data_IF_722747103158
#
_entry.id   IF_722747103158
#
_cell.length_a   1.000
_cell.length_b   1.000
_cell.length_c   1.000
_cell.angle_alpha   90.00
_cell.angle_beta   90.00
_cell.angle_gamma   90.00
#
_symmetry.space_group_name_H-M   'P 1'
#
loop_
_entity.id
_entity.type
_entity.pdbx_description
1 polymer ?
#
# COMPACT_ATOMS: atom_id res chain seq x y z
N UNK A 1 20.40 -13.02 -3.91
CA UNK A 1 20.70 -11.25 -4.13
C UNK A 1 19.47 -11.25 -3.56
N UNK A 2 19.42 -10.30 -2.20
CA UNK A 2 17.93 -9.73 -2.02
C UNK A 2 17.77 -8.47 -2.78
N UNK A 3 17.24 -8.25 -3.87
CA UNK A 3 16.87 -6.86 -4.70
C UNK A 3 16.46 -6.00 -3.70
N UNK A 4 17.01 -4.97 -2.73
CA UNK A 4 15.98 -4.09 -2.56
C UNK A 4 15.54 -3.04 -3.28
N UNK A 5 14.81 -3.11 -3.96
CA UNK A 5 14.31 -2.24 -5.21
C UNK A 5 12.44 -2.28 -4.81
N UNK A 6 12.66 -1.20 -3.58
CA UNK A 6 11.75 -1.07 -2.91
C UNK A 6 10.59 -0.01 -3.96
N UNK A 7 9.83 -0.63 -4.92
CA UNK A 7 8.78 0.07 -6.40
C UNK A 7 7.95 0.60 -5.17
N UNK A 8 8.07 1.90 -5.46
CA UNK A 8 6.74 2.81 -5.17
C UNK A 8 5.90 2.59 -6.25
N UNK A 9 4.69 2.13 -5.95
CA UNK A 9 3.93 1.91 -6.63
C UNK A 9 2.24 2.83 -6.58
N UNK A 10 2.07 3.39 -7.97
CA UNK A 10 0.60 4.24 -7.58
C UNK A 10 -0.54 3.12 -7.09
N UNK A 11 -1.90 4.28 -6.50
CA UNK A 11 -3.42 3.23 -6.11
C UNK A 11 -3.98 2.73 -7.05
N UNK A 12 -3.49 2.47 -8.75
CA UNK A 12 -3.58 2.05 -9.59
C UNK A 12 -3.00 0.58 -9.43
N UNK A 13 -1.86 0.38 -9.45
CA UNK A 13 -1.34 -0.68 -9.45
C UNK A 13 -1.07 -1.28 -8.01
N UNK A 14 -1.20 -0.65 -6.92
CA UNK A 14 -1.60 -1.24 -5.68
C UNK A 14 -2.95 -2.00 -5.20
N UNK A 15 -4.15 -1.42 -6.01
CA UNK A 15 -5.43 -2.32 -6.39
C UNK A 15 -5.21 -3.32 -7.21
N UNK A 16 -4.77 -3.45 -7.95
CA UNK A 16 -4.18 -4.61 -8.49
C UNK A 16 -3.65 -5.68 -8.19
N UNK A 17 -2.60 -5.79 -7.44
CA UNK A 17 -1.73 -6.38 -6.60
C UNK A 17 -2.39 -6.68 -5.31
N UNK A 18 -3.30 -6.02 -4.63
CA UNK A 18 -4.16 -6.49 -3.32
C UNK A 18 -5.68 -6.91 -4.11
N UNK A 19 -5.79 -7.21 -4.80
CA UNK A 19 -7.31 -7.24 -5.49
C UNK A 19 -8.60 -6.40 -4.70
N UNK A 20 -8.03 -5.18 -4.85
CA UNK A 20 -9.08 -4.01 -4.09
C UNK A 20 -9.63 -2.75 -4.91
N UNK A 21 -10.87 -2.49 -3.94
CA UNK A 21 -11.24 -1.16 -4.58
C UNK A 21 -10.39 -0.36 -4.24
N UNK A 22 -10.29 0.67 -5.67
CA UNK A 22 -9.48 2.26 -5.29
C UNK A 22 -10.05 2.41 -3.87
N UNK A 23 -12.04 2.76 -3.65
CA UNK A 23 -12.31 3.21 -3.02
C UNK A 23 -12.03 2.66 -0.92
N UNK A 24 -11.60 1.35 -1.24
CA UNK A 24 -11.13 0.31 -0.16
C UNK A 24 -9.61 1.32 0.48
N UNK A 25 -8.79 1.49 -0.98
CA UNK A 25 -7.51 1.87 -0.48
C UNK A 25 -7.47 3.59 0.13
N UNK A 26 -8.21 4.47 -0.85
CA UNK A 26 -8.19 5.30 -0.02
C UNK A 26 -9.14 5.42 1.35
N UNK A 27 -9.85 4.77 1.52
CA UNK A 27 -10.48 4.25 3.18
C UNK A 27 -8.93 4.01 4.08
N UNK A 28 -8.19 3.00 3.68
CA UNK A 28 -7.15 2.26 4.43
C UNK A 28 -5.77 3.79 4.53
N UNK A 29 -6.17 4.93 3.79
CA UNK A 29 -5.26 5.93 3.30
C UNK A 29 -5.87 7.18 4.60
N UNK A 30 -6.71 7.26 4.26
CA UNK A 30 -7.54 8.12 5.15
C UNK A 30 -7.66 7.49 7.14
N UNK A 31 -7.58 6.19 7.18
CA UNK A 31 -7.27 5.68 8.35
C UNK A 31 -6.32 5.43 8.90
N UNK A 32 -4.96 5.94 8.13
CA UNK A 32 -3.50 5.79 8.23
C UNK A 32 -3.44 4.12 8.39
N UNK A 33 -3.95 3.35 7.89
CA UNK A 33 -3.68 2.07 8.11
C UNK A 33 -2.88 1.48 7.04
N UNK A 34 -2.64 1.43 6.18
CA UNK A 34 -1.10 1.91 5.10
C UNK A 34 -0.65 3.11 5.25
N UNK A 35 0.96 2.41 4.91
CA UNK A 35 1.76 3.58 4.33
C UNK A 35 1.81 4.13 3.26
N UNK A 36 1.79 5.72 3.25
CA UNK A 36 1.41 6.12 2.04
C UNK A 36 2.55 7.30 1.71
N UNK A 37 2.82 7.86 0.56
CA UNK A 37 4.02 8.68 0.22
C UNK A 37 3.36 9.54 -0.62
N UNK A 38 3.55 10.97 -0.54
CA UNK A 38 2.57 12.02 -0.82
C UNK A 38 4.41 12.53 -1.87
N UNK A 39 4.28 12.16 -2.83
CA UNK A 39 5.26 13.05 -4.23
C UNK A 39 4.70 13.45 -4.94
N UNK A 40 4.26 14.78 -5.14
CA UNK A 40 4.11 15.51 -6.41
C UNK A 40 2.89 16.05 -6.08
N UNK A 41 2.01 15.49 -5.55
CA UNK A 41 0.39 15.80 -5.11
C UNK A 41 0.08 14.35 -5.82
N UNK A 42 0.84 12.89 -5.92
CA UNK A 42 -0.02 11.97 -5.90
C UNK A 42 0.36 11.43 -4.84
N UNK A 43 -0.10 10.39 -4.92
CA UNK A 43 -0.21 8.87 -3.79
C UNK A 43 1.10 8.13 -4.10
N UNK A 44 1.63 7.78 -3.38
CA UNK A 44 2.72 6.38 -4.00
C UNK A 44 2.73 5.61 -2.40
N UNK A 45 3.13 3.87 -3.02
CA UNK A 45 2.71 3.32 -2.07
C UNK A 45 4.45 2.28 -2.24
N UNK A 46 4.14 1.47 -1.23
CA UNK A 46 5.48 0.45 -1.26
C UNK A 46 5.29 -0.43 -1.14
N UNK A 47 4.85 -1.49 -1.97
CA UNK A 47 4.20 -3.20 -1.85
C UNK A 47 4.57 -3.49 -0.77
N UNK A 48 5.65 -3.73 -0.10
CA UNK A 48 6.46 -4.48 0.56
C UNK A 48 5.88 -3.87 2.02
N UNK A 49 5.98 -2.68 2.26
CA UNK A 49 5.42 -2.14 3.80
C UNK A 49 3.59 -2.33 3.83
N UNK A 50 2.76 -1.99 2.42
CA UNK A 50 1.62 -2.56 2.47
C UNK A 50 1.59 -3.36 3.24
N UNK A 51 2.01 -4.70 2.33
CA UNK A 51 1.34 -6.13 2.32
C UNK A 51 2.12 -6.47 3.93
N UNK A 52 3.61 -6.27 4.22
CA UNK A 52 3.73 -6.53 5.96
C UNK A 52 2.72 -6.14 6.61
N UNK A 53 2.14 -4.40 6.79
CA UNK A 53 0.92 -3.91 7.16
C UNK A 53 -0.07 -4.85 7.35
N UNK A 54 -0.60 -4.99 6.42
CA UNK A 54 -1.80 -6.23 6.04
C UNK A 54 -1.76 -7.29 6.84
N UNK A 55 -0.64 -7.88 6.69
CA UNK A 55 -0.38 -9.49 7.04
C UNK A 55 -0.10 -9.10 9.00
N UNK A 56 0.39 -7.93 9.29
CA UNK A 56 -0.13 -7.66 10.61
C UNK A 56 -1.18 -7.14 10.90
N UNK A 57 -2.17 -6.44 10.04
CA UNK A 57 -3.48 -6.25 10.89
C UNK A 57 -4.21 -7.47 10.48
N UNK A 58 -4.11 -8.84 9.60
CA UNK A 58 -4.75 -9.70 9.33
C UNK A 58 -4.40 -10.85 10.75
N UNK A 59 -3.27 -10.75 11.12
CA UNK A 59 -2.09 -12.02 12.02
C UNK A 59 -2.83 -11.77 12.97
N UNK A 60 -3.69 -10.69 13.43
CA UNK A 60 -4.05 -10.11 15.09
C UNK A 60 -5.16 -10.22 14.94
N UNK A 61 -6.11 -10.02 13.94
CA UNK A 61 -7.75 -10.46 13.86
C UNK A 61 -8.35 -11.73 14.06
#
# INVERSE_FOLDING_TARGET
MTNGREDFVDVKVLKDHLKVGKSFIYKLVMERRIPYYKVGGKFLFKVSEVDEMIEKEMRYA
#
